data_IF_349781376113
#
_entry.id   IF_349781376113
#
_cell.length_a   1.000
_cell.length_b   1.000
_cell.length_c   1.000
_cell.angle_alpha   90.00
_cell.angle_beta   90.00
_cell.angle_gamma   90.00
#
_symmetry.space_group_name_H-M   'P 1'
#
loop_
_entity.id
_entity.type
_entity.pdbx_description
1 polymer ?
#
# COMPACT_ATOMS: atom_id res chain seq x y z
N UNK A 1 19.28 -31.17 34.01
CA UNK A 1 19.27 -29.98 33.39
C UNK A 1 19.74 -28.62 32.83
N UNK A 2 20.87 -28.53 34.27
CA UNK A 2 21.83 -26.96 34.19
C UNK A 2 22.72 -27.44 33.46
N UNK A 3 23.50 -28.02 33.28
CA UNK A 3 24.84 -27.92 32.60
C UNK A 3 24.40 -28.30 31.13
N UNK A 4 23.38 -28.93 30.62
CA UNK A 4 23.10 -28.93 29.27
C UNK A 4 22.87 -27.37 28.67
N UNK A 5 22.11 -26.35 29.70
CA UNK A 5 22.09 -24.81 29.10
C UNK A 5 23.51 -24.15 29.66
N UNK A 6 24.17 -24.26 30.50
CA UNK A 6 25.73 -23.67 30.51
C UNK A 6 26.10 -23.92 29.05
N UNK A 7 25.92 -25.32 28.01
CA UNK A 7 27.25 -25.65 27.37
C UNK A 7 26.80 -24.96 26.17
N UNK A 8 25.30 -24.54 26.01
CA UNK A 8 24.50 -23.98 24.95
C UNK A 8 25.09 -22.02 25.07
N UNK A 9 24.95 -21.86 26.45
CA UNK A 9 24.35 -20.16 26.51
C UNK A 9 25.89 -19.58 26.48
N UNK A 10 27.37 -20.60 27.12
CA UNK A 10 28.61 -20.07 27.24
C UNK A 10 29.07 -19.73 25.67
N UNK A 11 29.33 -20.18 24.61
CA UNK A 11 29.73 -19.81 23.57
C UNK A 11 29.04 -18.30 22.93
N UNK A 12 27.11 -18.75 23.19
CA UNK A 12 26.91 -17.27 22.86
C UNK A 12 27.43 -15.66 23.59
N UNK A 13 27.52 -16.16 25.15
CA UNK A 13 27.64 -15.01 25.95
C UNK A 13 29.40 -14.73 25.01
N UNK A 14 30.23 -15.51 24.89
CA UNK A 14 31.28 -15.32 24.32
C UNK A 14 31.34 -14.51 22.76
N UNK A 15 30.33 -14.90 22.17
CA UNK A 15 29.96 -14.25 21.01
C UNK A 15 29.59 -12.72 20.97
N UNK A 16 27.96 -12.34 22.44
CA UNK A 16 27.69 -11.23 22.53
C UNK A 16 29.24 -10.41 23.13
N UNK A 17 30.07 -11.14 23.58
CA UNK A 17 30.87 -9.94 24.10
C UNK A 17 32.50 -9.87 23.16
N UNK A 18 32.24 -10.72 21.99
CA UNK A 18 33.11 -10.46 20.91
C UNK A 18 32.54 -9.40 19.99
N UNK A 19 31.57 -9.23 19.85
CA UNK A 19 30.43 -8.63 18.76
C UNK A 19 30.54 -6.67 20.00
N UNK A 20 30.48 -7.04 20.88
CA UNK A 20 30.14 -5.82 21.90
C UNK A 20 32.06 -5.22 21.96
N UNK A 21 33.03 -5.94 21.57
CA UNK A 21 34.34 -5.27 21.74
C UNK A 21 34.75 -4.74 20.20
N UNK A 22 34.27 -5.68 19.10
CA UNK A 22 34.64 -5.05 18.17
C UNK A 22 33.36 -3.73 17.43
N UNK A 23 31.97 -3.49 17.94
CA UNK A 23 31.44 -2.23 18.01
C UNK A 23 32.06 -1.54 18.81
N UNK A 24 32.27 -1.00 20.17
CA UNK A 24 33.30 -0.57 20.46
C UNK A 24 35.15 0.10 19.73
N UNK A 25 35.31 -1.18 19.61
CA UNK A 25 36.88 -1.01 18.61
C UNK A 25 36.25 0.04 17.43
N UNK A 26 35.35 -0.12 16.72
CA UNK A 26 34.53 0.56 15.58
C UNK A 26 34.51 1.77 15.91
N UNK A 27 33.90 2.28 16.80
CA UNK A 27 33.34 3.48 17.51
C UNK A 27 34.94 4.44 18.08
N UNK A 28 35.98 3.44 18.48
CA UNK A 28 37.26 4.30 18.66
C UNK A 28 37.61 4.70 17.64
N UNK A 29 37.71 4.07 16.52
CA UNK A 29 38.51 3.99 15.13
C UNK A 29 37.58 5.36 14.70
N UNK A 30 36.35 5.17 14.96
CA UNK A 30 35.97 6.52 13.94
C UNK A 30 36.26 7.66 15.15
N UNK A 31 36.18 7.63 16.34
CA UNK A 31 36.64 8.91 17.17
C UNK A 31 37.51 9.52 16.60
N UNK A 32 38.71 8.68 16.84
CA UNK A 32 40.51 8.76 16.36
C UNK A 32 40.41 9.57 15.00
N UNK A 33 39.63 8.75 14.04
CA UNK A 33 39.36 9.22 12.63
C UNK A 33 38.64 10.69 12.74
N UNK A 34 38.10 11.11 13.19
CA UNK A 34 36.97 12.31 13.35
C UNK A 34 38.15 13.39 14.07
N UNK A 35 39.01 12.80 15.23
CA UNK A 35 40.23 13.88 15.66
C UNK A 35 40.84 14.03 15.05
N UNK A 36 41.48 13.04 14.28
CA UNK A 36 42.61 13.35 13.43
C UNK A 36 42.32 14.60 12.42
N UNK A 37 40.94 14.30 12.02
CA UNK A 37 40.75 15.13 10.75
C UNK A 37 40.57 16.80 11.09
N UNK A 38 39.84 16.45 12.48
CA UNK A 38 39.73 18.24 13.33
C UNK A 38 40.66 18.38 13.59
N UNK A 39 41.84 17.70 13.86
CA UNK A 39 43.50 18.67 14.20
C UNK A 39 43.92 19.11 12.82
N UNK A 40 43.40 17.86 11.41
CA UNK A 40 44.60 18.48 10.63
C UNK A 40 43.83 19.63 10.26
N UNK A 41 42.52 20.05 9.94
CA UNK A 41 41.87 20.96 9.95
C UNK A 41 42.27 22.21 10.96
N UNK A 42 42.65 22.20 11.87
CA UNK A 42 43.08 23.02 13.04
C UNK A 42 44.45 23.57 12.58
N UNK A 43 45.13 23.00 12.22
CA UNK A 43 46.52 22.94 11.74
C UNK A 43 46.62 23.48 9.97
N UNK A 44 45.83 23.34 9.61
CA UNK A 44 45.54 24.02 8.10
C UNK A 44 45.27 25.09 8.24
N UNK A 45 43.84 25.62 9.42
CA UNK A 45 43.65 27.15 9.63
C UNK A 45 44.38 27.78 9.98
N UNK A 46 45.09 27.25 11.31
CA UNK A 46 46.08 28.13 11.97
C UNK A 46 47.53 28.61 10.79
N UNK A 47 48.12 27.16 10.36
CA UNK A 47 49.08 27.53 9.36
C UNK A 47 48.65 28.04 8.55
N UNK A 48 47.68 27.59 7.57
CA UNK A 48 46.90 28.55 6.54
C UNK A 48 46.84 30.05 6.60
N UNK A 49 46.49 30.47 7.87
CA UNK A 49 46.40 31.92 8.08
C UNK A 49 47.54 32.40 8.08
N UNK A 50 48.41 31.68 9.11
CA UNK A 50 49.91 32.22 9.08
C UNK A 50 50.56 33.01 7.83
N UNK A 51 50.53 31.55 6.83
CA UNK A 51 50.89 31.67 5.86
C UNK A 51 50.49 32.28 4.53
N UNK A 52 48.99 32.94 4.51
CA UNK A 52 48.65 33.22 3.47
C UNK A 52 48.77 34.86 4.15
N UNK A 53 48.74 35.05 5.47
CA UNK A 53 49.05 36.50 6.25
C UNK A 53 50.89 37.30 5.24
N UNK A 54 51.56 36.20 5.12
CA UNK A 54 53.37 36.33 5.09
C UNK A 54 53.12 36.41 3.37
N UNK A 55 52.48 35.96 2.44
CA UNK A 55 52.44 36.15 0.97
C UNK A 55 51.79 37.85 0.69
N UNK A 56 50.77 37.69 1.67
CA UNK A 56 50.16 39.53 1.73
C UNK A 56 51.76 40.67 1.33
N UNK A 57 52.02 40.00 2.56
CA UNK A 57 53.35 41.27 2.74
C UNK A 57 54.52 40.77 1.62
N UNK A 58 54.67 39.58 0.47
CA UNK A 58 55.83 39.47 -0.26
C UNK A 58 55.46 39.85 -1.49
N UNK A 59 54.32 40.57 -1.92
CA UNK A 59 54.11 41.20 -2.91
C UNK A 59 53.80 39.82 -4.36
N UNK A 60 53.10 40.41 -5.21
CA UNK A 60 52.19 39.41 -5.95
C UNK A 60 52.92 38.80 -6.72
N UNK A 61 54.21 38.27 -7.03
CA UNK A 61 55.07 37.69 -7.60
C UNK A 61 55.50 36.20 -7.43
N UNK A 62 54.52 35.61 -6.60
CA UNK A 62 54.80 33.99 -6.12
C UNK A 62 53.01 33.51 -5.77
N UNK A 63 52.29 34.21 -7.05
CA UNK A 63 51.12 33.56 -6.44
C UNK A 63 49.92 32.22 -7.40
N UNK A 64 51.25 31.62 -8.04
CA UNK A 64 50.63 30.39 -8.58
C UNK A 64 50.00 28.61 -8.12
N UNK A 65 51.10 28.90 -7.15
CA UNK A 65 50.93 27.35 -6.20
C UNK A 65 49.87 27.67 -5.31
N UNK A 66 49.14 26.67 -4.95
CA UNK A 66 48.06 27.17 -3.91
C UNK A 66 48.76 26.36 -2.82
N UNK A 67 48.65 26.72 -1.55
CA UNK A 67 49.23 26.52 -0.28
C UNK A 67 49.36 24.88 -0.32
N UNK A 68 49.92 24.11 0.24
CA UNK A 68 49.47 23.12 0.56
C UNK A 68 48.69 23.02 1.74
N UNK A 69 48.86 23.37 2.90
CA UNK A 69 47.66 23.90 4.01
C UNK A 69 46.52 24.06 3.65
N UNK A 70 46.41 24.82 2.42
CA UNK A 70 44.98 25.32 1.95
C UNK A 70 44.32 23.79 1.15
N UNK A 71 45.02 22.82 0.72
CA UNK A 71 44.73 21.98 -0.35
C UNK A 71 44.23 21.44 0.59
N UNK A 72 45.24 20.98 1.51
CA UNK A 72 44.51 20.08 2.80
C UNK A 72 43.15 20.34 3.79
N UNK A 73 43.13 21.72 4.13
CA UNK A 73 41.96 22.58 4.82
C UNK A 73 40.79 22.05 3.89
N UNK A 74 40.56 22.36 2.55
CA UNK A 74 39.35 22.35 1.81
C UNK A 74 39.22 20.95 1.56
N UNK A 75 40.36 19.90 1.39
CA UNK A 75 39.68 18.26 1.36
C UNK A 75 39.48 17.85 2.40
N UNK A 76 39.66 18.38 3.99
CA UNK A 76 39.30 17.90 5.60
C UNK A 76 37.85 18.04 5.42
N UNK A 77 37.72 19.49 5.18
CA UNK A 77 36.41 19.98 5.32
C UNK A 77 35.49 19.38 4.73
N UNK A 78 35.72 19.09 3.00
CA UNK A 78 34.92 18.34 2.06
C UNK A 78 34.60 16.75 2.30
N UNK A 79 35.75 16.20 3.47
CA UNK A 79 35.18 14.73 3.73
C UNK A 79 34.33 14.77 4.74
N UNK A 80 34.69 15.89 5.73
CA UNK A 80 33.80 15.91 7.05
C UNK A 80 32.28 15.88 6.36
N UNK A 81 31.92 16.91 5.40
CA UNK A 81 30.79 17.00 5.12
C UNK A 81 30.30 15.90 4.34
N UNK A 82 30.91 15.10 3.52
CA UNK A 82 30.58 13.27 3.02
C UNK A 82 30.09 12.50 4.16
N UNK A 83 31.19 12.76 4.69
CA UNK A 83 30.84 11.70 5.94
C UNK A 83 29.50 12.21 6.86
N UNK A 84 28.98 13.27 7.23
CA UNK A 84 27.80 14.16 7.25
C UNK A 84 26.78 13.75 6.64
N UNK A 85 26.54 13.74 5.42
CA UNK A 85 25.64 13.54 4.52
C UNK A 85 25.64 12.06 4.72
N UNK A 86 26.72 10.88 4.47
CA UNK A 86 26.26 9.99 4.45
C UNK A 86 25.66 9.31 5.77
N UNK A 87 26.41 9.56 7.09
CA UNK A 87 25.65 9.71 8.29
C UNK A 87 24.14 9.62 8.06
N UNK A 88 23.96 10.86 7.71
CA UNK A 88 22.38 11.33 7.50
C UNK A 88 21.47 10.13 6.97
N UNK A 89 21.72 9.97 5.63
CA UNK A 89 21.42 9.26 5.06
C UNK A 89 21.17 7.76 5.35
N UNK A 90 21.93 7.08 6.50
CA UNK A 90 22.22 5.99 7.25
C UNK A 90 21.23 6.04 8.23
N UNK A 91 21.08 7.24 8.86
CA UNK A 91 19.89 7.18 9.97
C UNK A 91 18.68 7.51 9.34
N UNK A 92 18.40 8.07 8.20
CA UNK A 92 16.79 8.21 7.35
C UNK A 92 16.23 6.66 7.14
N UNK A 93 17.46 6.07 6.68
CA UNK A 93 17.35 4.72 5.80
C UNK A 93 16.95 3.71 7.00
N UNK A 94 17.62 3.60 8.44
CA UNK A 94 17.32 2.80 9.56
C UNK A 94 15.84 3.40 10.37
N UNK A 95 15.39 4.90 10.08
CA UNK A 95 14.41 4.25 10.99
C UNK A 95 13.06 4.45 9.68
N UNK A 96 13.37 4.71 8.55
CA UNK A 96 12.47 4.54 7.38
C UNK A 96 11.93 2.75 7.78
N UNK A 97 12.98 2.03 7.99
CA UNK A 97 12.86 0.34 7.77
C UNK A 97 12.44 0.17 9.01
N UNK A 98 12.89 0.74 10.31
CA UNK A 98 12.18 0.62 11.27
C UNK A 98 10.61 0.63 11.42
N UNK A 99 10.61 1.71 10.88
CA UNK A 99 9.17 1.84 10.94
C UNK A 99 7.84 0.83 9.68
N UNK A 100 8.57 0.81 8.67
CA UNK A 100 7.93 0.02 7.80
C UNK A 100 7.91 -1.56 8.50
N UNK A 101 8.96 -1.81 9.14
CA UNK A 101 8.82 -3.08 10.12
C UNK A 101 7.43 -3.31 10.88
N UNK A 102 7.41 -2.47 11.59
CA UNK A 102 6.37 -1.98 12.77
C UNK A 102 5.07 -2.41 12.37
N UNK A 103 5.11 -1.36 11.30
CA UNK A 103 3.19 -0.92 10.56
C UNK A 103 3.33 -2.78 10.02
N UNK A 104 4.16 -2.95 9.60
CA UNK A 104 4.14 -4.56 8.81
C UNK A 104 3.22 -5.73 9.89
N UNK A 105 4.11 -5.50 11.52
CA UNK A 105 3.55 -6.61 12.29
C UNK A 105 2.83 -5.72 12.91
N UNK A 106 1.74 -4.57 13.01
CA UNK A 106 0.87 -3.85 13.40
C UNK A 106 -0.33 -5.02 12.52
N UNK A 107 -0.25 -4.52 10.74
CA UNK A 107 -1.53 -4.63 9.80
C UNK A 107 -1.40 -5.78 9.93
N UNK A 108 -0.20 -6.89 10.66
CA UNK A 108 -0.20 -8.41 10.16
C UNK A 108 -1.19 -9.14 11.74
N UNK A 109 -0.81 -8.13 13.00
CA UNK A 109 -1.58 -8.47 14.05
C UNK A 109 -3.42 -8.05 13.76
N UNK A 110 -3.43 -7.35 13.05
CA UNK A 110 -4.97 -6.61 12.94
C UNK A 110 -5.51 -7.46 12.63
N UNK A 111 -4.96 -8.11 10.99
CA UNK A 111 -5.54 -9.39 10.30
C UNK A 111 -5.91 -10.37 10.59
N UNK A 112 -5.25 -10.59 11.77
CA UNK A 112 -5.10 -12.05 12.36
C UNK A 112 -5.93 -12.01 13.72
N UNK A 113 -6.81 -10.96 13.98
CA UNK A 113 -7.39 -10.55 15.14
C UNK A 113 -8.72 -10.40 14.71
N UNK A 114 -8.77 -10.22 13.41
CA UNK A 114 -10.28 -9.90 12.57
C UNK A 114 -10.47 -11.33 12.65
N UNK A 115 -9.84 -11.87 12.01
CA UNK A 115 -10.17 -13.51 11.79
C UNK A 115 -10.45 -14.30 12.53
N UNK A 116 -9.72 -13.98 13.93
CA UNK A 116 -10.21 -15.02 15.21
C UNK A 116 -11.31 -14.35 15.87
N UNK A 117 -11.81 -12.87 15.32
CA UNK A 117 -12.95 -12.30 16.37
C UNK A 117 -14.01 -13.05 15.03
N UNK A 118 -14.03 -13.22 13.72
CA UNK A 118 -14.77 -13.54 13.17
C UNK A 118 -15.43 -14.87 13.08
N UNK A 119 -13.83 -15.41 13.39
CA UNK A 119 -14.25 -17.26 14.09
C UNK A 119 -14.66 -17.93 14.96
N UNK A 120 -14.59 -16.48 16.35
CA UNK A 120 -15.24 -16.90 17.98
C UNK A 120 -16.55 -15.88 18.02
N UNK A 121 -17.20 -15.50 16.79
CA UNK A 121 -18.27 -14.74 17.12
C UNK A 121 -19.13 -14.72 15.92
N UNK A 122 -19.92 -15.31 15.81
CA UNK A 122 -21.72 -14.86 15.04
C UNK A 122 -21.82 -13.88 15.61
N UNK A 123 -21.18 -12.96 15.02
CA UNK A 123 -21.97 -11.61 15.05
C UNK A 123 -22.02 -10.29 15.79
N UNK A 124 -20.72 -9.89 17.04
CA UNK A 124 -20.43 -9.45 18.19
C UNK A 124 -19.38 -8.54 17.48
N UNK A 125 -18.63 -8.55 16.59
CA UNK A 125 -17.16 -8.27 16.51
C UNK A 125 -16.97 -6.52 16.70
N UNK A 126 -15.73 -6.02 17.47
CA UNK A 126 -15.71 -4.64 17.69
C UNK A 126 -14.59 -4.08 16.61
N UNK A 127 -14.19 -5.27 15.82
CA UNK A 127 -13.55 -5.02 14.41
C UNK A 127 -14.47 -4.75 13.34
N UNK A 128 -14.65 -3.74 12.47
CA UNK A 128 -15.39 -3.15 11.70
C UNK A 128 -15.07 -2.88 10.45
N UNK A 129 -15.37 -3.18 9.17
CA UNK A 129 -14.77 -2.68 8.17
C UNK A 129 -14.86 -1.66 7.91
N UNK A 130 -13.39 -0.84 7.32
CA UNK A 130 -13.35 0.29 7.43
C UNK A 130 -12.25 1.13 7.71
N UNK A 131 -11.69 1.77 8.48
CA UNK A 131 -11.05 2.62 8.65
C UNK A 131 -10.87 2.64 10.47
N UNK A 132 -9.87 1.97 10.89
CA UNK A 132 -9.52 1.51 12.42
C UNK A 132 -9.38 2.90 12.77
N UNK A 133 -9.31 3.23 14.01
CA UNK A 133 -8.64 3.75 14.94
C UNK A 133 -7.18 3.86 15.32
N UNK A 134 -6.29 2.69 14.88
CA UNK A 134 -5.19 2.67 14.26
C UNK A 134 -4.61 3.10 13.57
N UNK A 135 -3.12 3.72 13.62
CA UNK A 135 -2.47 4.61 12.96
C UNK A 135 -1.08 4.04 12.88
N UNK A 136 -0.68 3.68 11.96
CA UNK A 136 0.28 3.64 11.06
C UNK A 136 1.65 4.33 11.37
N UNK A 137 3.04 4.13 11.04
CA UNK A 137 4.20 5.07 11.86
C UNK A 137 3.98 6.32 11.07
N UNK A 138 3.19 6.37 10.04
CA UNK A 138 3.22 7.59 9.74
C UNK A 138 1.68 8.63 9.66
N UNK A 139 0.77 7.81 10.84
CA UNK A 139 -0.15 8.89 11.50
C UNK A 139 -1.27 8.26 10.42
N UNK A 140 -0.98 7.25 9.63
CA UNK A 140 -2.48 7.40 8.44
C UNK A 140 -3.21 6.36 9.49
N UNK A 141 -4.81 6.25 9.12
CA UNK A 141 -5.77 5.45 9.85
C UNK A 141 -5.62 4.14 8.64
N UNK A 142 -5.23 2.40 9.51
CA UNK A 142 -5.32 1.18 8.88
C UNK A 142 -6.51 0.88 8.03
N UNK A 143 -6.50 0.87 7.34
CA UNK A 143 -8.12 0.47 6.29
C UNK A 143 -8.31 -0.95 6.38
N UNK A 144 -9.25 -1.67 6.82
CA UNK A 144 -9.94 -2.93 6.60
C UNK A 144 -10.81 -2.87 5.57
N UNK A 145 -10.24 -3.67 4.82
CA UNK A 145 -11.52 -4.03 3.76
C UNK A 145 -11.62 -5.81 3.62
N UNK A 146 -13.27 -6.05 3.90
CA UNK A 146 -13.23 -7.27 3.50
C UNK A 146 -14.40 -7.52 2.34
N UNK A 147 -13.87 -8.65 1.75
CA UNK A 147 -14.46 -9.06 0.47
C UNK A 147 -15.04 -10.77 1.06
N UNK A 148 -16.50 -10.64 0.79
CA UNK A 148 -16.70 -12.22 0.25
C UNK A 148 -16.83 -12.64 -0.61
N UNK A 149 -16.54 -14.17 -0.68
CA UNK A 149 -16.55 -14.72 -1.95
C UNK A 149 -17.31 -15.94 -1.48
N UNK A 150 -17.63 -16.92 -2.83
CA UNK A 150 -18.80 -17.97 -2.73
C UNK A 150 -18.10 -19.04 -1.50
N UNK A 151 -16.92 -19.16 -1.88
CA UNK A 151 -15.69 -19.99 -1.16
C UNK A 151 -15.14 -19.21 0.20
N UNK A 152 -15.18 -18.55 1.01
CA UNK A 152 -14.56 -18.06 2.08
C UNK A 152 -14.72 -16.49 1.84
N UNK A 153 -14.21 -16.09 2.91
CA UNK A 153 -14.45 -14.21 2.97
C UNK A 153 -12.78 -14.02 3.05
N UNK A 154 -12.18 -12.72 2.31
CA UNK A 154 -10.85 -12.20 1.80
C UNK A 154 -10.72 -11.06 2.99
N UNK A 155 -9.80 -11.14 3.92
CA UNK A 155 -9.83 -9.83 4.50
C UNK A 155 -8.45 -9.49 4.41
N UNK A 156 -8.70 -7.80 4.47
CA UNK A 156 -7.40 -6.94 3.52
C UNK A 156 -7.13 -5.68 4.68
N UNK A 157 -6.29 -5.96 4.99
CA UNK A 157 -6.04 -4.61 6.11
C UNK A 157 -4.45 -4.28 5.21
N UNK A 158 -4.81 -2.88 5.30
CA UNK A 158 -3.73 -1.89 4.74
C UNK A 158 -3.55 -0.98 5.15
N UNK A 159 -2.32 -0.07 5.42
CA UNK A 159 -1.79 1.16 5.73
C UNK A 159 -1.34 1.82 4.29
N UNK A 160 -1.49 2.95 4.09
CA UNK A 160 -1.23 3.86 3.15
C UNK A 160 0.23 4.33 2.81
N UNK A 161 0.94 3.57 3.99
CA UNK A 161 2.67 3.97 3.89
C UNK A 161 3.06 5.06 3.97
N UNK A 162 4.61 5.46 3.66
CA UNK A 162 5.77 6.85 3.68
C UNK A 162 5.14 7.82 3.07
N UNK A 163 4.07 7.42 1.87
CA UNK A 163 3.63 8.15 1.06
C UNK A 163 2.03 8.55 1.19
N UNK A 164 1.26 8.70 1.96
CA UNK A 164 -0.01 8.56 2.78
C UNK A 164 -1.04 7.94 0.89
N UNK A 165 -0.90 7.69 -0.28
CA UNK A 165 -1.17 7.32 -1.06
C UNK A 165 -2.11 5.96 -1.17
N UNK A 166 -3.30 6.21 -1.30
CA UNK A 166 -4.33 4.90 -1.29
C UNK A 166 -3.77 3.99 -2.62
N UNK A 167 -3.35 2.95 -2.71
CA UNK A 167 -3.22 2.03 -4.06
C UNK A 167 -1.94 2.53 -5.09
N UNK A 168 -1.26 2.71 -3.33
CA UNK A 168 0.29 3.06 -3.97
C UNK A 168 1.29 1.56 -3.79
N UNK A 169 2.22 1.92 -4.43
CA UNK A 169 3.15 0.75 -4.40
C UNK A 169 4.02 0.55 -3.09
N UNK A 170 3.87 1.90 -2.30
CA UNK A 170 4.34 1.82 -0.94
C UNK A 170 3.47 1.14 0.46
N UNK A 171 2.34 1.09 0.02
CA UNK A 171 1.22 0.38 0.55
C UNK A 171 1.73 -1.18 1.20
N UNK A 172 1.32 -0.79 2.80
CA UNK A 172 1.91 -1.92 3.53
C UNK A 172 0.55 -2.78 3.92
N UNK A 173 0.41 -4.33 3.20
CA UNK A 173 -1.26 -5.03 3.31
C UNK A 173 -0.74 -6.38 3.43
N UNK A 174 -2.00 -6.88 4.85
CA UNK A 174 -2.05 -8.51 5.00
C UNK A 174 -3.06 -8.51 4.42
N UNK A 175 -3.15 -9.90 3.83
CA UNK A 175 -3.94 -10.40 3.05
C UNK A 175 -4.36 -11.90 3.94
N UNK A 176 -5.57 -11.87 4.49
CA UNK A 176 -5.64 -12.90 5.12
C UNK A 176 -7.40 -14.12 4.39
N UNK A 177 -7.08 -14.96 4.36
CA UNK A 177 -8.01 -15.58 3.68
C UNK A 177 -9.16 -17.09 4.97
N UNK A 178 -9.93 -16.55 5.19
CA UNK A 178 -10.77 -17.46 5.65
C UNK A 178 -12.03 -18.28 4.74
N UNK A 179 -12.17 -19.61 4.76
CA UNK A 179 -11.81 -20.70 4.09
C UNK A 179 -13.43 -21.22 5.27
N UNK A 180 -14.65 -21.00 4.37
CA UNK A 180 -15.89 -21.27 4.97
C UNK A 180 -16.07 -22.98 4.47
N UNK A 181 -16.50 -23.69 5.74
CA UNK A 181 -16.84 -24.94 5.36
C UNK A 181 -18.02 -25.05 4.63
N UNK A 182 -17.89 -26.40 3.93
CA UNK A 182 -18.75 -26.83 2.92
C UNK A 182 -20.39 -26.97 3.17
N UNK A 183 -20.18 -27.28 4.96
CA UNK A 183 -22.02 -26.53 5.27
C UNK A 183 -22.47 -25.29 5.14
N UNK A 184 -21.51 -24.96 5.57
CA UNK A 184 -21.94 -23.30 5.37
C UNK A 184 -22.05 -23.00 4.07
N UNK A 185 -21.24 -22.93 3.18
CA UNK A 185 -21.45 -23.32 1.81
C UNK A 185 -23.03 -23.20 1.47
N UNK A 186 -23.02 -24.78 1.73
CA UNK A 186 -24.22 -25.47 1.30
C UNK A 186 -25.67 -24.38 1.69
N UNK A 187 -25.31 -23.57 3.41
CA UNK A 187 -26.33 -23.40 4.08
C UNK A 187 -26.80 -21.62 3.26
N UNK A 188 -25.82 -21.33 3.12
CA UNK A 188 -25.90 -20.11 1.86
C UNK A 188 -26.67 -20.32 0.83
N UNK A 189 -25.89 -21.05 0.10
CA UNK A 189 -26.72 -21.12 -1.24
C UNK A 189 -28.50 -21.97 -1.13
N UNK A 190 -28.95 -22.57 0.00
CA UNK A 190 -30.17 -22.83 -0.06
C UNK A 190 -31.40 -21.87 0.76
N UNK A 191 -30.15 -20.65 1.33
CA UNK A 191 -30.93 -19.64 1.97
C UNK A 191 -31.24 -18.75 1.06
N UNK A 192 -30.11 -18.20 -0.19
CA UNK A 192 -30.24 -17.40 -1.17
C UNK A 192 -31.28 -18.23 -1.90
N UNK A 193 -31.12 -19.49 -2.30
CA UNK A 193 -32.22 -20.17 -3.22
C UNK A 193 -33.25 -19.70 -2.57
N UNK A 194 -33.88 -20.43 -1.49
CA UNK A 194 -35.05 -20.02 -0.93
C UNK A 194 -35.97 -19.08 -0.80
N UNK A 195 -34.81 -17.69 -0.96
CA UNK A 195 -34.85 -16.11 -0.77
C UNK A 195 -35.53 -16.03 -2.27
N UNK A 196 -35.24 -16.36 -3.38
CA UNK A 196 -35.29 -16.45 -4.81
C UNK A 196 -36.46 -16.99 -5.11
N UNK A 197 -36.73 -18.08 -4.83
CA UNK A 197 -37.94 -18.82 -4.58
C UNK A 197 -39.25 -18.25 -4.30
N UNK A 198 -39.00 -17.82 -3.19
CA UNK A 198 -40.23 -17.38 -2.32
C UNK A 198 -40.36 -16.07 -3.04
N UNK A 199 -39.29 -15.40 -3.65
CA UNK A 199 -39.88 -13.86 -4.49
C UNK A 199 -40.28 -14.49 -5.69
N UNK A 200 -40.22 -15.35 -6.39
CA UNK A 200 -40.81 -16.00 -7.74
C UNK A 200 -41.80 -15.96 -7.45
N UNK A 201 -42.55 -17.50 -6.54
CA UNK A 201 -43.64 -17.52 -6.04
C UNK A 201 -44.54 -16.71 -5.54
N UNK A 202 -44.05 -15.41 -4.48
CA UNK A 202 -44.75 -13.90 -4.61
C UNK A 202 -44.92 -13.48 -5.35
N UNK A 203 -44.40 -13.57 -6.37
CA UNK A 203 -44.42 -12.63 -7.59
C UNK A 203 -45.51 -13.09 -8.48
N UNK A 204 -45.91 -14.49 -8.49
CA UNK A 204 -46.53 -15.32 -9.12
C UNK A 204 -48.49 -15.52 -8.28
N UNK A 205 -48.40 -15.42 -7.46
CA UNK A 205 -49.51 -14.64 -6.87
C UNK A 205 -49.94 -13.29 -6.59
N UNK A 206 -48.98 -12.27 -6.57
CA UNK A 206 -49.34 -11.10 -7.14
C UNK A 206 -49.57 -10.65 -8.76
N UNK A 207 -49.31 -11.51 -9.76
CA UNK A 207 -49.50 -11.45 -10.86
C UNK A 207 -50.75 -12.26 -11.01
N UNK A 208 -51.58 -13.20 -9.90
CA UNK A 208 -52.37 -13.87 -10.49
C UNK A 208 -53.24 -12.80 -9.78
N UNK A 209 -53.35 -12.16 -8.46
CA UNK A 209 -54.47 -10.90 -8.02
C UNK A 209 -54.58 -10.07 -9.00
N UNK A 210 -53.33 -9.71 -9.92
CA UNK A 210 -53.47 -8.12 -10.89
C UNK A 210 -54.92 -9.00 -12.11
N UNK A 211 -54.63 -10.33 -12.39
CA UNK A 211 -55.75 -11.03 -13.50
C UNK A 211 -57.08 -11.16 -12.66
N UNK A 212 -57.32 -11.59 -11.65
CA UNK A 212 -58.91 -11.48 -10.52
C UNK A 212 -59.45 -10.38 -10.78
N UNK A 213 -58.22 -9.34 -10.08
CA UNK A 213 -59.46 -8.03 -10.20
C UNK A 213 -59.33 -7.53 -11.57
N UNK A 214 -58.64 -7.95 -12.37
CA UNK A 214 -58.76 -7.22 -14.08
C UNK A 214 -60.01 -8.34 -14.30
N UNK A 215 -61.13 -8.99 -14.27
CA UNK A 215 -61.86 -9.97 -14.25
C UNK A 215 -63.69 -9.43 -13.56
N UNK A 216 -63.16 -8.91 -12.48
CA UNK A 216 -64.44 -8.11 -11.53
C UNK A 216 -64.80 -6.96 -12.08
N UNK A 217 -63.76 -6.18 -13.24
CA UNK A 217 -64.55 -5.44 -14.07
C UNK A 217 -66.21 -5.13 -14.82
N UNK A 218 -67.25 -4.63 -14.69
CA UNK A 218 -68.42 -5.35 -15.03
C UNK A 218 -68.09 -4.55 -16.71
N UNK A 219 -68.60 -5.61 -17.98
CA UNK A 219 -68.43 -5.39 -18.52
C UNK A 219 -69.27 -4.25 -19.42
N UNK A 220 -69.09 -2.85 -19.61
CA UNK A 220 -69.55 -1.83 -20.09
C UNK A 220 -69.02 -1.34 -21.28
N UNK A 221 -70.03 -2.12 -22.05
CA UNK A 221 -70.29 -1.73 -23.77
C UNK A 221 -68.95 -0.46 -24.73
N UNK A 222 -67.86 -0.84 -24.86
CA UNK A 222 -67.42 0.25 -25.27
C UNK A 222 -67.97 -0.32 -27.25
N UNK A 223 -69.18 0.58 -27.45
CA UNK A 223 -69.82 1.18 -28.75
C UNK A 223 -68.50 1.07 -29.57
N UNK A 224 -68.54 0.92 -30.81
CA UNK A 224 -68.21 1.05 -31.94
C UNK A 224 -68.30 2.53 -31.87
N UNK A 225 -67.54 3.33 -32.75
CA UNK A 225 -67.78 4.60 -33.49
C UNK A 225 -66.52 4.40 -34.59
N UNK A 226 -67.32 3.30 -35.56
CA UNK A 226 -66.39 3.56 -36.82
C UNK A 226 -66.99 5.61 -37.67
N UNK A 227 -65.81 5.72 -37.36
CA UNK A 227 -65.70 6.99 -38.12
C UNK A 227 -65.84 6.37 -40.17
N UNK A 228 -66.67 7.02 -40.84
CA UNK A 228 -66.29 7.00 -42.39
C UNK A 228 -66.34 7.54 -42.99
N UNK A 229 -65.37 8.45 -42.43
CA UNK A 229 -64.37 9.33 -44.02
C UNK A 229 -63.05 9.84 -43.33
N UNK A 230 -62.34 8.77 -43.74
CA UNK A 230 -60.57 9.06 -44.02
C UNK A 230 -60.24 8.17 -44.98
N UNK A 231 -60.15 8.40 -46.31
CA UNK A 231 -59.39 8.35 -47.48
C UNK A 231 -57.68 7.97 -47.38
N UNK A 232 -57.51 6.65 -48.16
CA UNK A 232 -56.14 6.26 -48.31
C UNK A 232 -55.28 7.09 -48.48
N UNK A 233 -53.87 7.27 -48.70
CA UNK A 233 -52.92 6.69 -49.25
C UNK A 233 -51.90 5.88 -48.66
N UNK A 234 -51.41 4.54 -49.33
CA UNK A 234 -50.68 4.08 -50.22
C UNK A 234 -49.47 4.23 -49.78
N UNK A 235 -48.85 2.33 -49.56
CA UNK A 235 -47.75 2.07 -50.02
C UNK A 235 -46.54 3.12 -49.29
N UNK A 236 -45.77 1.98 -48.97
CA UNK A 236 -44.56 1.68 -48.99
C UNK A 236 -43.68 0.68 -47.91
N UNK A 237 -43.58 -0.96 -48.09
CA UNK A 237 -43.35 -1.77 -47.25
C UNK A 237 -41.54 -1.25 -46.40
N UNK A 238 -40.87 -1.33 -45.86
CA UNK A 238 -40.19 -2.42 -45.86
C UNK A 238 -40.36 -3.15 -44.08
N UNK A 239 -40.02 -4.33 -43.94
CA UNK A 239 -39.92 -5.40 -43.10
C UNK A 239 -38.56 -5.66 -43.00
N UNK A 240 -38.20 -6.09 -41.79
CA UNK A 240 -36.95 -6.62 -41.80
C UNK A 240 -36.74 -6.54 -40.08
N UNK A 241 -36.98 -7.80 -39.05
CA UNK A 241 -36.17 -8.76 -38.73
C UNK A 241 -35.24 -8.24 -37.49
N UNK A 242 -35.71 -8.73 -36.29
CA UNK A 242 -35.10 -9.61 -35.32
C UNK A 242 -34.34 -10.08 -36.00
N UNK A 243 -32.92 -10.15 -35.70
CA UNK A 243 -31.86 -11.02 -34.40
C UNK A 243 -30.45 -10.71 -34.45
N UNK A 244 -30.00 -11.59 -33.39
CA UNK A 244 -28.97 -11.56 -32.47
C UNK A 244 -28.15 -11.10 -32.14
N UNK A 245 -27.64 -11.06 -30.78
CA UNK A 245 -26.41 -11.20 -29.86
C UNK A 245 -25.13 -10.73 -30.71
N UNK A 246 -24.73 -9.78 -29.91
CA UNK A 246 -23.20 -10.02 -29.30
C UNK A 246 -22.70 -9.01 -28.44
N UNK A 247 -22.31 -9.36 -27.34
CA UNK A 247 -21.44 -8.64 -26.31
C UNK A 247 -20.18 -8.00 -27.29
N UNK A 248 -20.20 -7.14 -26.76
CA UNK A 248 -18.42 -6.39 -27.78
C UNK A 248 -17.91 -5.69 -26.48
N UNK A 249 -17.39 -6.53 -25.32
CA UNK A 249 -16.26 -5.82 -24.37
C UNK A 249 -14.80 -5.19 -25.05
N UNK A 250 -15.39 -4.03 -25.43
CA UNK A 250 -13.70 -3.41 -26.34
C UNK A 250 -12.82 -2.99 -24.94
N UNK A 251 -11.65 -3.93 -25.42
CA UNK A 251 -10.53 -4.27 -24.63
C UNK A 251 -9.62 -2.71 -24.45
N UNK A 252 -9.21 -2.04 -23.52
CA UNK A 252 -8.33 -1.10 -24.12
C UNK A 252 -6.98 -1.42 -24.73
N UNK A 253 -6.68 -0.83 -25.87
CA UNK A 253 -5.87 -1.22 -26.59
C UNK A 253 -4.58 -0.49 -25.90
N UNK A 254 -3.40 -0.88 -25.23
CA UNK A 254 -2.64 -0.25 -24.78
C UNK A 254 -1.75 -0.27 -26.55
N UNK A 255 -0.96 0.85 -26.58
CA UNK A 255 -0.21 1.19 -26.97
C UNK A 255 0.96 1.25 -27.32
N UNK A 256 1.94 0.19 -27.21
CA UNK A 256 3.43 0.34 -27.04
C UNK A 256 4.15 0.83 -27.94
N UNK A 257 4.87 2.68 -27.54
CA UNK A 257 5.63 2.87 -28.39
C UNK A 257 6.82 2.92 -27.76
N UNK A 258 7.84 2.51 -28.43
CA UNK A 258 9.26 1.64 -27.78
C UNK A 258 10.27 3.01 -28.64
N UNK A 259 9.86 4.28 -27.98
CA UNK A 259 11.06 5.11 -28.14
C UNK A 259 12.37 4.90 -28.42
N UNK A 260 12.77 4.99 -30.11
CA UNK A 260 13.79 5.77 -30.59
C UNK A 260 14.70 6.19 -29.55
N UNK A 261 15.60 5.44 -28.87
CA UNK A 261 16.92 6.37 -28.88
C UNK A 261 18.16 6.69 -30.16
N UNK A 262 17.59 8.09 -30.45
CA UNK A 262 18.71 8.43 -31.47
C UNK A 262 19.71 8.99 -30.84
N UNK A 263 20.84 9.12 -30.96
CA UNK A 263 22.47 9.61 -30.82
C UNK A 263 22.91 9.69 -29.61
#
# INVERSE_FOLDING_TARGET
MSDLLAIIFAPLLVLIEALMGLVLAFATLLGELVGFFLELLFHALFHGIASTKDRYRQGPRKSAEVPVPVITAIGSVGFVIFLAIGFTFLIRSGIQHSRTQTTQAQVDKLADAYIAQRLAEKGGGTLSPGPSDQHDAWGHAIVLREKDYVVGTQVVVRSNGPDGRPNSTDDISAIRYHKTTATEIRDHFFDKAAKKFGQFFAKQDEAQAELEVQNDAPSIARSLKIDPDRALPSENADLTTQDENKHVWKLPTFRFSWGEKDE
#
